data_IF_733097787927
#
_entry.id   IF_733097787927
#
_cell.length_a   1.000
_cell.length_b   1.000
_cell.length_c   1.000
_cell.angle_alpha   90.00
_cell.angle_beta   90.00
_cell.angle_gamma   90.00
#
_symmetry.space_group_name_H-M   'P 1'
#
loop_
_entity.id
_entity.type
_entity.pdbx_description
1 polymer ?
#
# COMPACT_ATOMS: atom_id res chain seq x y z
N UNK A 1 21.44 29.14 17.78
CA UNK A 1 22.17 29.15 16.47
C UNK A 1 21.30 30.38 15.60
N UNK A 2 21.75 31.80 14.98
CA UNK A 2 21.26 32.46 14.46
C UNK A 2 20.55 31.85 13.21
N UNK A 3 18.76 31.58 13.16
CA UNK A 3 18.64 31.00 11.64
C UNK A 3 18.30 31.79 11.10
N UNK A 4 19.24 31.63 9.83
CA UNK A 4 19.60 32.42 8.39
C UNK A 4 18.10 32.25 8.12
N UNK A 5 17.58 33.32 7.01
CA UNK A 5 16.44 33.29 6.24
C UNK A 5 16.05 31.92 5.83
N UNK A 6 15.69 31.03 6.15
CA UNK A 6 15.52 29.75 5.38
C UNK A 6 14.12 29.80 4.46
N UNK A 7 14.01 29.22 3.14
CA UNK A 7 13.03 28.71 2.84
C UNK A 7 11.26 28.86 3.77
N UNK A 8 10.72 29.50 3.67
CA UNK A 8 9.15 30.01 3.86
C UNK A 8 8.38 28.43 3.68
N UNK A 9 8.88 27.43 3.93
CA UNK A 9 8.07 25.92 4.11
C UNK A 9 6.55 26.05 4.25
N UNK A 10 5.88 27.13 4.99
CA UNK A 10 4.24 27.06 4.86
C UNK A 10 4.16 28.22 3.73
N UNK A 11 4.23 28.50 3.07
CA UNK A 11 4.15 29.64 2.01
C UNK A 11 4.64 28.75 0.68
N UNK A 12 5.66 27.69 0.89
CA UNK A 12 5.73 27.14 -0.24
C UNK A 12 4.80 26.33 -0.64
N UNK A 13 4.39 25.58 0.44
CA UNK A 13 3.05 24.47 1.04
C UNK A 13 1.83 25.10 0.18
N UNK A 14 1.79 26.26 0.43
CA UNK A 14 0.25 27.32 0.13
C UNK A 14 0.22 27.29 -0.73
N UNK A 15 1.50 27.62 -1.55
CA UNK A 15 1.50 28.53 -2.70
C UNK A 15 1.12 27.41 -4.02
N UNK A 16 1.53 25.55 -3.93
CA UNK A 16 1.50 24.85 -4.49
C UNK A 16 -0.06 24.93 -4.01
N UNK A 17 -0.28 24.16 -2.88
CA UNK A 17 -1.98 24.08 -2.70
C UNK A 17 -3.00 24.59 -3.69
N UNK A 18 -2.64 26.22 -3.92
CA UNK A 18 -3.68 27.40 -4.67
C UNK A 18 -3.42 27.35 -6.13
N UNK A 19 -2.22 26.87 -6.29
CA UNK A 19 -1.95 26.29 -7.67
C UNK A 19 -3.34 25.54 -8.16
N UNK A 20 -2.48 24.08 -7.13
CA UNK A 20 -3.56 22.86 -7.85
C UNK A 20 -4.69 23.15 -7.69
N UNK A 21 -5.17 24.12 -6.47
CA UNK A 21 -6.81 24.23 -6.77
C UNK A 21 -7.35 25.30 -7.60
N UNK A 22 -6.35 26.24 -8.29
CA UNK A 22 -6.86 26.74 -9.52
C UNK A 22 -7.31 26.19 -10.56
N UNK A 23 -5.85 25.06 -10.91
CA UNK A 23 -5.81 24.19 -11.76
C UNK A 23 -6.73 23.40 -12.32
N UNK A 24 -7.25 22.66 -11.00
CA UNK A 24 -7.89 21.49 -10.95
C UNK A 24 -9.40 21.81 -10.71
N UNK A 25 -9.66 23.43 -10.32
CA UNK A 25 -10.65 24.08 -9.93
C UNK A 25 -11.95 23.46 -9.00
N UNK A 26 -11.12 23.09 -7.89
CA UNK A 26 -11.69 23.22 -6.60
C UNK A 26 -11.66 24.28 -5.14
N UNK A 27 -12.13 24.20 -4.38
CA UNK A 27 -12.45 24.66 -3.21
C UNK A 27 -12.06 23.91 -2.28
N UNK A 28 -11.59 24.76 -1.12
CA UNK A 28 -11.06 24.43 0.43
C UNK A 28 -12.52 23.42 0.81
N UNK A 29 -12.29 22.36 0.87
CA UNK A 29 -13.00 21.03 1.73
C UNK A 29 -13.35 20.49 0.80
N UNK A 30 -13.36 20.71 -0.43
CA UNK A 30 -13.93 19.30 -1.27
C UNK A 30 -13.20 18.49 -1.35
N UNK A 31 -14.18 16.88 -0.96
CA UNK A 31 -14.00 15.95 -0.51
C UNK A 31 -13.53 15.11 -1.38
N UNK A 32 -14.11 15.70 -2.88
CA UNK A 32 -13.41 14.62 -4.20
C UNK A 32 -12.21 15.40 -5.02
N UNK A 33 -11.15 15.68 -4.02
CA UNK A 33 -9.54 16.09 -4.33
C UNK A 33 -9.19 14.96 -3.11
N UNK A 34 -7.62 14.32 -3.58
CA UNK A 34 -6.82 13.41 -2.89
C UNK A 34 -5.36 14.66 -3.22
N UNK A 35 -5.28 14.84 -1.99
CA UNK A 35 -3.86 15.17 -2.25
C UNK A 35 -2.80 14.20 -1.59
N UNK A 36 -1.82 13.94 -2.08
CA UNK A 36 -0.47 13.62 -2.04
C UNK A 36 0.65 13.75 -1.72
N UNK A 37 1.26 13.67 -0.80
CA UNK A 37 2.61 14.18 -0.73
C UNK A 37 3.31 13.69 0.36
N UNK A 38 4.77 13.58 -0.05
CA UNK A 38 5.42 13.08 1.54
C UNK A 38 6.31 14.32 1.90
N UNK A 39 5.39 15.50 2.48
CA UNK A 39 5.40 16.82 3.07
C UNK A 39 5.81 16.06 4.48
N UNK A 40 6.50 17.05 5.33
CA UNK A 40 6.70 16.15 6.56
C UNK A 40 7.89 15.50 6.57
N UNK A 41 8.41 14.46 5.71
CA UNK A 41 9.68 14.09 5.78
C UNK A 41 10.84 14.10 5.11
N UNK A 42 11.03 14.73 4.24
CA UNK A 42 12.13 15.63 3.17
C UNK A 42 12.63 16.76 4.30
N UNK A 43 13.89 16.91 4.51
CA UNK A 43 14.61 18.05 5.10
C UNK A 43 15.43 18.77 4.11
N UNK A 44 15.11 20.08 3.64
CA UNK A 44 15.83 21.13 3.34
C UNK A 44 16.62 22.10 4.08
N UNK A 45 17.82 22.53 3.63
CA UNK A 45 18.89 22.78 3.89
C UNK A 45 19.14 23.27 5.66
N UNK A 46 18.48 21.92 5.89
CA UNK A 46 18.49 21.70 7.99
C UNK A 46 17.25 21.67 8.61
N UNK A 47 15.69 22.34 7.38
CA UNK A 47 14.79 22.41 7.44
C UNK A 47 13.99 21.09 7.66
N UNK A 48 12.61 20.98 8.39
CA UNK A 48 11.90 19.96 7.87
C UNK A 48 10.67 20.69 7.40
N UNK A 49 10.21 20.22 6.44
CA UNK A 49 8.77 20.07 5.57
C UNK A 49 6.99 20.26 6.37
N UNK A 50 7.55 20.01 7.62
CA UNK A 50 5.81 20.05 8.50
C UNK A 50 5.16 20.59 7.88
N UNK A 51 6.18 22.10 8.28
CA UNK A 51 4.93 23.68 7.99
C UNK A 51 4.28 23.65 5.79
N UNK A 52 4.99 22.60 5.23
CA UNK A 52 4.44 22.21 4.19
C UNK A 52 3.13 21.79 4.31
N UNK A 53 3.11 20.52 4.65
CA UNK A 53 2.12 19.69 5.52
C UNK A 53 1.20 20.24 5.92
N UNK A 54 1.60 21.14 6.60
CA UNK A 54 0.12 22.03 7.52
C UNK A 54 -0.08 23.10 6.64
N UNK A 55 0.00 23.54 5.84
CA UNK A 55 -0.17 24.57 4.87
C UNK A 55 -0.99 23.70 3.51
N UNK A 56 -1.00 22.54 3.28
CA UNK A 56 -1.73 21.28 2.35
C UNK A 56 -3.18 21.04 2.94
N UNK A 57 -2.65 21.12 4.27
CA UNK A 57 -3.80 20.73 5.51
C UNK A 57 -5.10 22.00 5.14
N UNK A 58 -4.10 22.93 5.82
CA UNK A 58 -5.58 24.27 5.86
C UNK A 58 -5.56 24.69 4.57
N UNK A 59 -4.93 25.30 3.55
CA UNK A 59 -5.50 25.73 2.40
C UNK A 59 -6.57 24.44 1.86
N UNK A 60 -6.03 23.44 1.33
CA UNK A 60 -6.72 22.58 1.08
C UNK A 60 -8.08 22.00 1.70
N UNK A 61 -7.61 22.15 3.12
CA UNK A 61 -8.74 21.42 3.69
C UNK A 61 -8.84 19.49 3.40
N UNK A 62 -7.68 19.21 2.86
CA UNK A 62 -7.46 18.18 2.56
C UNK A 62 -6.63 17.04 3.99
N UNK A 63 -7.69 16.34 4.49
CA UNK A 63 -6.92 15.98 5.82
C UNK A 63 -6.55 13.94 6.03
N UNK A 64 -6.21 13.89 6.57
CA UNK A 64 -6.04 12.04 6.81
C UNK A 64 -7.56 11.45 7.50
N UNK A 65 -8.20 12.51 8.17
CA UNK A 65 -9.47 12.08 8.82
C UNK A 65 -10.28 12.55 8.28
N UNK A 66 -10.76 12.76 6.41
CA UNK A 66 -11.48 12.86 5.92
C UNK A 66 -11.08 12.21 4.60
N UNK A 67 -9.63 11.20 5.02
CA UNK A 67 -9.43 9.92 3.92
C UNK A 67 -9.27 10.63 2.70
N UNK A 68 -8.66 12.03 2.43
CA UNK A 68 -8.51 12.50 1.16
C UNK A 68 -6.75 13.19 1.46
N UNK A 69 -5.93 13.00 1.93
CA UNK A 69 -4.92 13.24 2.49
C UNK A 69 -3.78 11.68 2.41
N UNK A 70 -2.95 12.13 1.43
CA UNK A 70 -1.90 10.38 1.95
C UNK A 70 -0.86 11.41 1.44
N UNK A 71 -0.39 11.14 2.86
CA UNK A 71 1.31 11.41 3.36
C UNK A 71 1.98 10.48 3.34
N UNK A 72 2.80 10.43 2.44
CA UNK A 72 4.31 9.30 1.82
C UNK A 72 5.39 9.22 2.68
N UNK A 73 5.01 8.07 3.35
CA UNK A 73 6.72 7.88 4.24
C UNK A 73 7.63 7.58 3.09
N UNK A 74 8.66 8.90 3.06
CA UNK A 74 9.93 9.09 2.75
C UNK A 74 10.74 9.21 3.21
N UNK A 75 12.18 8.70 2.67
CA UNK A 75 13.49 9.11 3.69
C UNK A 75 14.06 10.68 3.44
N UNK A 76 14.48 11.21 4.38
CA UNK A 76 14.52 12.90 4.31
C UNK A 76 15.39 13.46 3.51
N UNK A 77 16.37 12.79 2.81
CA UNK A 77 17.16 13.13 1.87
C UNK A 77 16.42 12.84 0.09
N UNK A 78 15.31 13.02 -0.09
CA UNK A 78 14.60 12.86 -1.10
C UNK A 78 13.84 13.82 -1.36
N UNK A 79 13.60 14.39 -2.75
CA UNK A 79 13.08 16.24 -2.82
C UNK A 79 11.49 15.62 -2.44
N UNK A 80 11.12 17.28 -2.25
CA UNK A 80 9.41 17.57 -1.75
C UNK A 80 8.90 17.57 -2.52
N UNK A 81 7.78 16.89 -2.93
CA UNK A 81 6.52 17.57 -4.09
C UNK A 81 5.07 16.93 -3.46
N UNK A 82 4.34 17.45 -4.31
CA UNK A 82 3.18 17.43 -3.96
C UNK A 82 1.96 17.06 -5.13
N UNK A 83 1.10 16.23 -5.06
CA UNK A 83 -0.06 15.77 -5.89
C UNK A 83 -1.18 15.94 -5.80
N UNK A 84 -1.84 16.30 -6.95
CA UNK A 84 -3.14 16.59 -6.61
C UNK A 84 -4.19 15.74 -7.81
N UNK A 85 -5.34 15.28 -7.22
CA UNK A 85 -6.22 14.62 -8.22
C UNK A 85 -7.98 15.03 -7.95
N UNK A 86 -8.59 15.59 -9.07
CA UNK A 86 -9.97 15.22 -8.75
C UNK A 86 -10.39 14.45 -9.65
N UNK A 87 -11.12 13.65 -8.70
CA UNK A 87 -11.96 12.38 -9.12
C UNK A 87 -13.19 12.74 -10.37
N UNK A 88 -13.77 14.00 -9.46
CA UNK A 88 -15.29 14.77 -10.61
C UNK A 88 -14.65 14.88 -12.11
N UNK A 89 -13.11 15.67 -12.25
CA UNK A 89 -13.16 15.89 -13.84
C UNK A 89 -11.70 14.94 -14.30
N UNK A 90 -11.55 13.81 -13.40
CA UNK A 90 -10.11 13.23 -13.97
C UNK A 90 -8.97 13.61 -13.92
N UNK A 91 -8.91 14.95 -13.72
CA UNK A 91 -7.66 15.62 -14.13
C UNK A 91 -7.08 15.81 -12.73
N UNK A 92 -5.46 16.11 -12.85
CA UNK A 92 -4.07 16.04 -12.16
C UNK A 92 -2.78 16.65 -12.30
N UNK A 93 -2.41 16.87 -11.42
CA UNK A 93 -0.93 17.91 -11.50
C UNK A 93 -0.24 17.55 -10.14
N UNK A 94 1.04 16.99 -11.03
CA UNK A 94 2.35 16.83 -9.76
C UNK A 94 3.07 17.76 -10.33
N UNK A 95 3.72 18.57 -8.73
CA UNK A 95 4.71 19.42 -9.01
C UNK A 95 5.77 18.71 -7.93
N UNK A 96 7.06 19.67 -8.40
CA UNK A 96 8.64 19.00 -7.14
C UNK A 96 8.90 20.38 -6.83
N UNK A 97 9.14 20.23 -5.52
CA UNK A 97 10.16 21.51 -4.84
C UNK A 97 11.40 21.59 -5.30
N UNK A 98 11.85 22.91 -5.81
CA UNK A 98 13.49 22.88 -5.95
C UNK A 98 14.44 22.11 -4.65
N UNK A 99 15.58 22.46 -5.36
CA UNK A 99 16.22 21.43 -4.20
C UNK A 99 16.42 22.71 -3.36
N UNK A 100 16.40 24.02 -3.20
CA UNK A 100 17.09 25.09 -2.21
C UNK A 100 15.72 25.38 -1.82
N UNK A 101 14.36 25.08 -1.70
CA UNK A 101 13.41 25.64 -1.75
C UNK A 101 12.75 27.09 -2.48
N UNK A 102 13.67 27.75 -3.09
CA UNK A 102 12.81 28.54 -3.59
C UNK A 102 11.25 28.43 -4.47
N UNK A 103 10.89 27.66 -4.58
CA UNK A 103 9.46 27.32 -5.19
C UNK A 103 9.56 25.56 -5.64
N UNK A 104 8.51 25.26 -6.44
CA UNK A 104 7.85 24.13 -7.33
C UNK A 104 7.96 24.70 -8.82
N UNK A 105 8.49 23.22 -9.40
CA UNK A 105 8.39 23.26 -10.87
C UNK A 105 7.01 21.92 -11.35
N UNK A 106 6.17 22.31 -11.89
CA UNK A 106 4.77 21.87 -12.40
C UNK A 106 5.79 20.93 -13.10
N UNK A 107 5.38 19.22 -13.01
CA UNK A 107 6.15 18.14 -13.58
C UNK A 107 5.39 17.70 -14.71
N UNK A 108 3.88 17.33 -14.36
CA UNK A 108 2.97 17.06 -15.50
C UNK A 108 1.05 17.48 -14.66
N UNK A 109 0.47 17.59 -16.07
CA UNK A 109 -0.80 17.96 -15.68
C UNK A 109 -1.78 17.64 -17.14
N UNK A 110 -2.73 16.64 -16.44
CA UNK A 110 -3.16 15.94 -17.11
C UNK A 110 -4.99 15.05 -16.38
N UNK A 111 -5.36 14.83 -17.48
CA UNK A 111 -6.09 13.75 -17.36
C UNK A 111 -5.55 12.45 -16.44
N UNK A 112 -5.72 11.92 -15.12
CA UNK A 112 -5.22 10.20 -14.77
C UNK A 112 -6.39 9.30 -14.73
N UNK A 113 -7.49 9.68 -14.74
CA UNK A 113 -8.68 8.61 -14.60
C UNK A 113 -8.60 7.08 -15.40
N UNK A 114 -9.14 6.33 -14.61
CA UNK A 114 -8.58 5.20 -15.50
C UNK A 114 -9.47 4.54 -16.47
N UNK A 115 -10.70 5.55 -16.67
CA UNK A 115 -11.42 5.28 -17.67
C UNK A 115 -10.35 6.02 -19.28
N UNK A 116 -10.46 7.01 -18.59
CA UNK A 116 -9.53 8.03 -20.00
C UNK A 116 -8.19 7.03 -20.23
N UNK A 117 -7.28 7.06 -19.15
CA UNK A 117 -6.04 6.36 -19.80
C UNK A 117 -6.07 5.09 -20.53
N UNK A 118 -6.82 3.80 -19.76
CA UNK A 118 -6.95 2.49 -20.44
C UNK A 118 -8.04 2.70 -21.87
N UNK A 119 -8.71 3.61 -21.85
CA UNK A 119 -8.91 3.68 -23.34
C UNK A 119 -7.87 4.54 -24.21
N UNK A 120 -6.75 4.66 -23.72
CA UNK A 120 -5.70 5.49 -24.52
C UNK A 120 -4.45 5.06 -24.73
N UNK A 121 -4.15 3.46 -24.14
CA UNK A 121 -3.08 2.66 -23.82
C UNK A 121 -1.87 2.84 -24.80
N UNK A 122 -2.37 2.49 -25.60
CA UNK A 122 -1.16 3.13 -27.34
C UNK A 122 -0.75 4.60 -27.21
N UNK A 123 -1.08 5.41 -26.73
CA UNK A 123 -1.09 6.76 -27.00
C UNK A 123 -0.49 7.97 -25.50
N UNK A 124 -0.84 7.20 -24.33
CA UNK A 124 -0.39 7.55 -23.19
C UNK A 124 0.58 6.62 -22.39
N UNK A 125 1.43 7.37 -21.57
CA UNK A 125 2.41 6.83 -20.73
C UNK A 125 2.09 7.27 -19.10
N UNK A 126 2.09 7.04 -18.01
CA UNK A 126 2.48 7.73 -16.66
C UNK A 126 2.76 8.59 -16.65
N UNK A 127 4.41 9.22 -17.36
CA UNK A 127 5.46 9.90 -16.90
C UNK A 127 5.60 10.34 -15.45
N UNK A 128 5.76 11.39 -14.79
CA UNK A 128 5.57 11.45 -13.42
C UNK A 128 4.65 10.89 -12.50
N UNK A 129 3.38 10.76 -13.34
CA UNK A 129 2.29 10.56 -12.87
C UNK A 129 2.44 8.88 -12.40
N UNK A 130 3.36 8.14 -12.51
CA UNK A 130 3.70 6.59 -12.61
C UNK A 130 3.47 6.28 -10.51
N UNK A 131 4.01 7.28 -9.70
CA UNK A 131 3.64 6.97 -8.66
C UNK A 131 2.58 7.20 -7.69
N UNK A 132 1.56 8.09 -9.12
CA UNK A 132 0.34 8.92 -8.15
C UNK A 132 -0.89 7.98 -9.27
N UNK A 133 -1.16 7.21 -10.31
CA UNK A 133 -1.63 6.87 -10.75
C UNK A 133 -2.64 5.99 -10.07
N UNK A 134 -2.16 4.89 -9.58
CA UNK A 134 -2.32 3.94 -8.65
C UNK A 134 -3.44 4.66 -7.41
N UNK A 135 -2.46 5.42 -6.82
CA UNK A 135 -3.24 6.02 -5.41
C UNK A 135 -4.60 6.58 -6.08
N UNK A 136 -4.72 7.75 -7.25
CA UNK A 136 -5.51 8.71 -7.49
C UNK A 136 -6.92 7.66 -7.81
N UNK A 137 -6.48 6.73 -8.38
CA UNK A 137 -7.93 5.39 -8.99
C UNK A 137 -8.24 4.27 -7.85
N UNK A 138 -7.35 4.08 -7.42
CA UNK A 138 -7.55 3.24 -6.27
C UNK A 138 -8.16 3.93 -4.82
N UNK A 139 -8.01 5.14 -4.72
CA UNK A 139 -8.31 6.02 -3.83
C UNK A 139 -10.15 6.49 -4.13
N UNK A 140 -9.96 6.94 -5.58
CA UNK A 140 -11.40 6.99 -6.06
C UNK A 140 -12.06 6.30 -6.23
N UNK A 141 -12.00 4.25 -6.06
CA UNK A 141 -12.89 3.18 -6.23
C UNK A 141 -13.53 3.39 -4.77
N UNK A 142 -15.11 2.71 -5.27
CA UNK A 142 -15.76 2.64 -4.27
C UNK A 142 -15.50 1.76 -3.03
N UNK A 143 -14.96 0.37 -3.20
CA UNK A 143 -14.81 -0.19 -2.38
C UNK A 143 -13.03 -0.40 -1.68
N UNK A 144 -12.79 0.76 -1.85
CA UNK A 144 -11.55 0.78 -1.37
C UNK A 144 -11.16 1.06 0.31
N UNK A 145 -11.14 0.07 1.03
CA UNK A 145 -10.53 0.41 2.71
C UNK A 145 -9.65 1.47 2.92
N UNK A 146 -10.04 2.40 3.65
CA UNK A 146 -9.19 3.10 4.44
C UNK A 146 -7.83 2.63 4.40
N UNK A 147 -8.09 1.30 5.32
CA UNK A 147 -6.57 0.83 5.48
C UNK A 147 -5.66 0.52 4.97
N UNK A 148 -6.31 0.17 3.76
CA UNK A 148 -5.54 0.19 2.25
C UNK A 148 -4.93 1.34 1.98
N UNK A 149 -5.51 2.33 1.72
CA UNK A 149 -4.41 3.99 1.92
C UNK A 149 -3.93 3.69 2.93
N UNK A 150 -3.80 3.80 4.41
CA UNK A 150 -3.23 4.04 5.06
C UNK A 150 -1.62 2.68 4.89
N UNK A 151 -2.11 1.52 4.51
CA UNK A 151 -0.88 0.63 4.07
C UNK A 151 0.14 1.19 3.18
N UNK A 152 -0.68 2.06 1.90
CA UNK A 152 0.10 2.77 0.99
C UNK A 152 0.96 3.64 1.30
N UNK A 153 0.71 4.37 2.18
CA UNK A 153 1.40 5.50 2.97
C UNK A 153 2.18 5.42 3.30
N UNK A 154 2.75 3.69 4.28
CA UNK A 154 3.78 2.99 4.75
C UNK A 154 4.49 2.64 3.67
N UNK A 155 3.82 1.63 2.70
CA UNK A 155 4.34 1.45 1.43
C UNK A 155 5.04 2.23 0.51
N UNK A 156 4.78 3.37 0.00
CA UNK A 156 5.21 4.42 -0.47
C UNK A 156 4.43 4.55 -1.95
N UNK A 157 3.77 3.25 -2.46
CA UNK A 157 2.80 2.98 -3.76
C UNK A 157 1.82 1.99 -3.55
N UNK A 158 1.31 2.00 -4.39
CA UNK A 158 0.13 0.78 -4.55
C UNK A 158 0.60 -0.24 -5.53
N UNK A 159 1.27 -1.34 -4.85
CA UNK A 159 1.52 -2.32 -5.87
C UNK A 159 0.38 -3.92 -6.19
N UNK A 160 0.58 -4.51 -7.00
CA UNK A 160 0.25 -6.14 -6.96
C UNK A 160 0.40 -6.77 -5.22
N UNK A 161 1.33 -6.34 -5.26
CA UNK A 161 2.11 -7.64 -3.85
C UNK A 161 1.44 -6.43 -2.85
N UNK A 162 0.94 -5.13 -2.32
CA UNK A 162 0.71 -4.67 -1.48
C UNK A 162 -1.20 -4.55 -1.43
N UNK A 163 -1.34 -4.62 -2.32
CA UNK A 163 -3.30 -5.22 -2.56
C UNK A 163 -3.42 -6.80 -2.44
N UNK A 164 -2.49 -7.70 -2.89
CA UNK A 164 -2.42 -9.01 -2.19
C UNK A 164 -2.32 -9.16 -0.74
N UNK A 165 -1.59 -7.75 -0.09
CA UNK A 165 -1.65 -8.07 1.05
C UNK A 165 -3.14 -8.11 1.74
N UNK A 166 -3.71 -6.95 0.96
CA UNK A 166 -5.29 -6.79 1.48
C UNK A 166 -6.32 -8.21 1.49
N UNK A 167 -5.72 -8.40 0.32
CA UNK A 167 -6.66 -9.66 -0.36
C UNK A 167 -6.56 -10.94 0.63
N UNK A 168 -5.21 -11.25 1.15
CA UNK A 168 -4.87 -12.34 2.31
C UNK A 168 -5.14 -12.07 2.99
N UNK A 169 -5.20 -10.49 3.51
CA UNK A 169 -6.32 -10.04 5.14
C UNK A 169 -7.38 -10.67 5.26
N UNK A 170 -8.48 -10.61 4.08
CA UNK A 170 -9.55 -10.85 3.92
C UNK A 170 -10.16 -11.78 3.86
N UNK A 171 -8.88 -12.95 3.31
CA UNK A 171 -9.13 -14.38 3.35
C UNK A 171 -8.69 -15.02 4.84
N UNK A 172 -7.54 -13.99 5.54
CA UNK A 172 -7.59 -14.94 6.64
C UNK A 172 -8.84 -14.39 7.92
N UNK A 173 -9.50 -13.45 8.24
CA UNK A 173 -10.68 -12.97 8.58
C UNK A 173 -11.70 -13.57 8.37
N UNK A 174 -12.04 -14.34 7.55
CA UNK A 174 -13.38 -14.62 6.85
C UNK A 174 -12.79 -16.55 7.87
N UNK A 175 -11.67 -16.74 7.43
CA UNK A 175 -11.28 -18.45 8.16
C UNK A 175 -10.86 -18.57 9.28
N UNK A 176 -10.38 -17.50 9.79
CA UNK A 176 -9.43 -17.54 11.37
C UNK A 176 -10.42 -15.70 11.85
N UNK A 177 -11.23 -15.69 12.09
CA UNK A 177 -11.82 -14.48 13.01
C UNK A 177 -11.03 -14.86 13.95
N UNK A 178 -11.23 -13.10 14.42
CA UNK A 178 -10.83 -12.80 15.88
C UNK A 178 -12.24 -12.57 16.72
N UNK A 179 -12.63 -13.59 17.50
CA UNK A 179 -13.57 -13.50 18.54
C UNK A 179 -13.33 -12.90 19.40
N UNK A 180 -12.19 -12.94 20.36
CA UNK A 180 -11.63 -12.26 21.45
C UNK A 180 -10.55 -11.20 20.93
N UNK A 181 -10.65 -10.08 21.21
CA UNK A 181 -9.62 -9.25 21.00
C UNK A 181 -9.26 -8.92 21.93
N UNK A 182 -10.01 -9.43 23.05
CA UNK A 182 -8.65 -8.95 24.37
C UNK A 182 -7.63 -10.19 24.60
N UNK A 183 -7.98 -11.47 23.76
CA UNK A 183 -6.60 -12.05 24.07
C UNK A 183 -6.03 -12.67 22.85
N UNK A 184 -6.71 -12.42 21.87
CA UNK A 184 -6.59 -12.88 20.62
C UNK A 184 -5.96 -11.90 19.13
N UNK A 185 -4.81 -12.57 18.66
CA UNK A 185 -3.89 -11.68 17.52
C UNK A 185 -3.74 -12.52 16.42
N UNK A 186 -3.77 -11.58 15.63
CA UNK A 186 -2.67 -12.71 14.58
C UNK A 186 -1.52 -12.06 14.32
N UNK A 187 -0.35 -13.37 13.78
CA UNK A 187 1.08 -13.80 13.64
C UNK A 187 1.21 -13.81 12.05
N UNK A 188 2.23 -13.45 11.22
CA UNK A 188 2.65 -13.19 10.13
C UNK A 188 4.20 -13.81 10.06
N UNK A 189 4.38 -14.76 9.07
CA UNK A 189 5.24 -15.21 8.97
C UNK A 189 5.93 -15.13 7.44
N UNK A 190 5.98 -13.99 7.19
CA UNK A 190 6.29 -13.81 5.58
C UNK A 190 7.26 -14.72 5.25
N UNK A 191 7.13 -15.23 4.48
CA UNK A 191 7.69 -16.59 3.70
C UNK A 191 7.24 -16.69 2.52
N UNK A 192 7.32 -16.69 1.36
CA UNK A 192 8.79 -15.52 1.30
C UNK A 192 8.28 -13.78 1.38
N UNK A 193 9.46 -13.22 2.31
CA UNK A 193 9.06 -11.76 2.22
C UNK A 193 8.53 -10.84 0.77
N UNK A 194 7.23 -9.91 0.68
CA UNK A 194 7.13 -9.46 -0.08
C UNK A 194 6.24 -7.66 -0.23
N UNK A 195 6.02 -6.87 -0.81
CA UNK A 195 5.24 -5.96 -0.36
C UNK A 195 3.89 -5.93 0.26
N UNK A 196 3.69 -7.27 0.37
CA UNK A 196 2.14 -7.74 1.01
C UNK A 196 1.92 -7.67 2.45
N UNK A 197 3.69 -7.56 2.82
CA UNK A 197 4.21 -7.67 4.55
C UNK A 197 3.58 -6.23 5.40
N UNK A 198 4.24 -5.35 4.84
CA UNK A 198 3.83 -4.20 5.03
C UNK A 198 2.12 -3.67 5.07
N UNK A 199 1.34 -4.14 4.79
CA UNK A 199 0.05 -3.88 4.73
C UNK A 199 -0.35 -4.65 6.33
N UNK A 200 -0.12 -5.62 6.55
CA UNK A 200 -0.40 -6.14 7.85
C UNK A 200 0.50 -6.08 9.29
N UNK A 201 1.12 -4.95 8.59
CA UNK A 201 1.96 -3.65 9.94
C UNK A 201 0.59 -2.88 10.34
N UNK A 202 -0.08 -1.95 9.25
CA UNK A 202 -0.97 -1.08 9.84
C UNK A 202 -2.43 -1.71 9.71
N UNK A 203 -3.04 -3.17 9.35
CA UNK A 203 -4.31 -3.58 9.15
C UNK A 203 -3.98 -4.25 10.91
N UNK A 204 -3.35 -5.11 11.28
CA UNK A 204 -2.77 -6.23 12.35
C UNK A 204 -2.44 -5.86 13.43
N UNK A 205 -1.41 -4.63 13.07
CA UNK A 205 -0.90 -4.01 13.79
C UNK A 205 0.29 -4.89 14.23
N UNK A 206 0.91 -5.70 13.22
CA UNK A 206 1.67 -6.84 13.18
C UNK A 206 2.66 -6.85 12.67
N UNK A 207 3.81 -5.56 13.56
CA UNK A 207 4.93 -4.91 13.21
C UNK A 207 6.34 -5.79 13.79
N UNK A 208 8.10 -5.89 12.97
CA UNK A 208 8.66 -7.05 13.52
C UNK A 208 8.93 -6.40 15.36
N UNK A 209 8.80 -5.11 15.91
CA UNK A 209 9.54 -4.55 16.81
C UNK A 209 7.67 -5.02 17.93
N UNK A 210 6.61 -5.80 18.00
CA UNK A 210 5.76 -6.06 18.51
C UNK A 210 5.68 -7.41 18.32
N UNK A 211 6.46 -8.01 17.88
CA UNK A 211 6.66 -9.49 17.34
C UNK A 211 5.49 -10.44 16.61
N UNK A 212 4.72 -9.42 16.33
CA UNK A 212 3.52 -10.18 14.98
C UNK A 212 4.09 -10.13 13.55
N UNK A 213 5.28 -9.65 13.29
CA UNK A 213 5.37 -9.93 11.83
C UNK A 213 7.14 -10.44 11.55
N UNK A 214 7.28 -11.78 11.36
CA UNK A 214 8.49 -12.54 11.04
C UNK A 214 9.11 -12.81 9.58
N UNK A 215 10.25 -12.45 9.18
CA UNK A 215 10.42 -12.41 7.59
C UNK A 215 11.73 -13.54 7.43
N UNK A 216 11.03 -14.31 6.70
CA UNK A 216 11.67 -15.29 6.17
C UNK A 216 12.14 -15.49 4.21
N UNK A 217 13.04 -15.33 4.08
CA UNK A 217 13.24 -15.60 2.52
C UNK A 217 13.10 -16.64 1.80
N UNK A 218 12.64 -16.88 1.06
CA UNK A 218 12.58 -18.39 -0.16
C UNK A 218 13.92 -18.29 -1.14
N UNK A 219 14.34 -19.28 -1.36
CA UNK A 219 15.26 -19.32 -2.72
C UNK A 219 14.31 -19.98 -3.88
N UNK A 220 15.08 -19.21 -5.14
CA UNK A 220 14.48 -19.34 -5.81
C UNK A 220 14.03 -20.82 -6.30
N UNK A 221 14.53 -21.39 -6.33
CA UNK A 221 14.97 -22.84 -5.88
C UNK A 221 13.49 -23.71 -5.67
N UNK A 222 13.73 -22.74 -4.25
CA UNK A 222 12.24 -22.98 -3.64
C UNK A 222 11.19 -22.59 -3.68
N UNK A 223 11.20 -21.63 -4.09
CA UNK A 223 9.94 -20.89 -4.60
C UNK A 223 9.31 -21.52 -5.68
N UNK A 224 10.15 -21.88 -6.58
CA UNK A 224 9.92 -23.16 -8.00
C UNK A 224 9.55 -24.24 -7.61
N UNK A 225 9.94 -25.17 -7.12
CA UNK A 225 9.61 -26.34 -6.35
C UNK A 225 8.44 -26.22 -5.37
N UNK A 226 8.12 -25.23 -4.62
CA UNK A 226 6.67 -24.98 -3.63
C UNK A 226 5.84 -24.63 -5.08
N UNK A 227 5.70 -24.11 -5.72
CA UNK A 227 4.95 -23.63 -7.00
C UNK A 227 4.69 -24.55 -7.88
N UNK A 228 5.67 -25.32 -8.12
CA UNK A 228 5.17 -26.48 -9.04
C UNK A 228 4.54 -27.89 -7.68
N UNK A 229 5.15 -27.88 -6.78
CA UNK A 229 4.05 -29.05 -5.66
C UNK A 229 2.64 -28.68 -5.70
N UNK A 230 2.24 -27.12 -5.74
CA UNK A 230 1.02 -26.81 -4.91
C UNK A 230 -0.01 -25.96 -6.29
N UNK A 231 0.70 -25.98 -7.24
CA UNK A 231 0.48 -25.27 -8.43
C UNK A 231 0.17 -23.43 -8.16
N UNK A 232 0.63 -23.74 -6.78
CA UNK A 232 0.71 -22.02 -6.24
C UNK A 232 1.78 -21.21 -5.11
N UNK A 233 2.20 -20.23 -5.73
CA UNK A 233 3.32 -19.96 -4.94
C UNK A 233 2.72 -19.35 -3.34
N UNK A 234 3.46 -19.92 -2.73
CA UNK A 234 3.53 -19.94 -1.03
C UNK A 234 3.30 -17.70 -0.78
N UNK A 235 2.84 -17.15 -0.03
CA UNK A 235 2.40 -16.08 0.05
C UNK A 235 2.30 -15.85 1.86
N UNK A 236 2.59 -16.98 2.34
CA UNK A 236 2.76 -16.58 3.93
C UNK A 236 2.64 -17.56 5.17
N UNK A 237 2.32 -17.64 6.04
CA UNK A 237 1.66 -18.23 7.04
C UNK A 237 1.24 -17.45 8.31
N UNK A 238 -0.12 -17.32 8.27
CA UNK A 238 -0.68 -16.71 9.23
C UNK A 238 -1.00 -17.52 10.17
N UNK A 239 -1.31 -16.69 11.61
CA UNK A 239 -1.81 -17.55 12.87
C UNK A 239 -2.41 -16.94 13.50
N UNK A 240 -3.53 -16.69 13.70
CA UNK A 240 -4.80 -16.26 14.87
C UNK A 240 -4.28 -16.78 16.43
N UNK A 241 -3.72 -16.70 16.96
CA UNK A 241 -2.89 -16.32 18.43
C UNK A 241 -3.86 -16.25 19.39
N UNK A 242 -4.06 -17.32 20.29
CA UNK A 242 -4.61 -17.32 21.91
C UNK A 242 -3.74 -16.77 23.00
N UNK A 243 -3.41 -15.35 23.48
CA UNK A 243 -2.56 -15.39 24.85
C UNK A 243 -2.90 -16.09 25.99
N UNK A 244 -4.14 -16.39 26.33
CA UNK A 244 -4.50 -16.51 27.31
C UNK A 244 -4.40 -18.55 27.16
N UNK A 245 -4.76 -19.36 26.53
CA UNK A 245 -4.62 -20.63 25.96
C UNK A 245 -2.99 -20.71 25.94
N UNK A 246 -2.47 -19.73 25.19
CA UNK A 246 -0.96 -19.93 24.21
C UNK A 246 -1.55 -20.99 23.13
N UNK A 247 -2.26 -21.24 22.52
CA UNK A 247 -2.39 -21.76 21.49
C UNK A 247 -2.74 -21.24 19.77
N UNK A 248 -2.77 -21.58 18.82
CA UNK A 248 -3.62 -20.99 17.59
C UNK A 248 -3.43 -21.81 16.51
N UNK A 249 -4.41 -21.16 15.55
CA UNK A 249 -5.27 -21.81 14.14
C UNK A 249 -4.21 -21.15 13.42
N UNK A 250 -3.89 -21.51 12.16
CA UNK A 250 -2.72 -21.20 11.36
C UNK A 250 -3.02 -21.54 10.26
N UNK A 251 -2.72 -20.83 8.74
CA UNK A 251 -3.12 -21.10 7.32
C UNK A 251 -1.54 -20.90 6.95
N UNK A 252 -1.42 -21.55 5.97
CA UNK A 252 -0.03 -21.66 5.41
C UNK A 252 -1.02 -21.06 3.74
N UNK A 253 -0.84 -20.16 3.14
CA UNK A 253 -1.60 -19.67 2.13
C UNK A 253 -0.70 -19.46 1.06
N UNK A 254 -1.25 -19.59 -0.43
CA UNK A 254 -0.74 -19.46 -1.51
C UNK A 254 -1.67 -18.18 -2.48
N UNK A 255 -1.08 -18.10 -3.40
CA UNK A 255 -1.60 -17.17 -4.41
C UNK A 255 -2.77 -18.24 -5.63
N UNK A 256 -3.93 -17.59 -6.07
CA UNK A 256 -4.82 -17.92 -6.67
C UNK A 256 -4.10 -17.63 -8.50
N UNK A 257 -4.00 -18.63 -9.35
CA UNK A 257 -3.81 -18.38 -10.85
C UNK A 257 -4.76 -18.50 -11.08
N UNK A 258 -5.92 -18.80 -10.94
CA UNK A 258 -7.51 -19.21 -11.63
C UNK A 258 -8.08 -18.28 -11.50
N UNK A 259 -7.72 -17.09 -11.45
CA UNK A 259 -8.73 -15.48 -11.26
C UNK A 259 -7.95 -14.77 -11.83
N UNK A 260 -7.19 -14.42 -12.17
CA UNK A 260 -5.95 -13.69 -12.93
C UNK A 260 -6.06 -13.59 -13.84
N UNK A 261 -6.83 -14.63 -14.70
CA UNK A 261 -6.90 -14.51 -16.05
C UNK A 261 -8.30 -14.63 -16.87
N UNK A 262 -9.48 -14.18 -16.33
CA UNK A 262 -10.71 -14.02 -16.11
C UNK A 262 -11.29 -12.75 -15.86
N UNK A 263 -10.72 -11.79 -16.12
CA UNK A 263 -11.19 -10.26 -16.35
C UNK A 263 -11.24 -9.86 -18.09
N UNK A 264 -11.44 -9.90 -18.87
CA UNK A 264 -11.95 -9.72 -20.11
C UNK A 264 -11.30 -8.67 -20.74
N UNK A 265 -10.34 -7.89 -20.14
CA UNK A 265 -9.81 -6.57 -21.01
C UNK A 265 -8.54 -6.37 -20.65
N UNK A 266 -8.00 -7.70 -20.10
CA UNK A 266 -6.19 -8.24 -20.04
C UNK A 266 -5.87 -8.28 -21.42
N UNK A 267 -5.74 -7.46 -22.54
CA UNK A 267 -5.25 -8.08 -23.84
C UNK A 267 -3.51 -8.27 -23.31
N UNK A 268 -3.35 -9.30 -23.70
CA UNK A 268 -1.38 -9.62 -23.58
C UNK A 268 -0.31 -8.65 -24.18
N UNK A 269 -0.84 -7.52 -24.82
CA UNK A 269 -0.28 -6.40 -25.31
C UNK A 269 -0.12 -5.46 -25.00
N UNK A 270 -1.38 -5.15 -23.33
CA UNK A 270 -1.24 -3.39 -22.10
C UNK A 270 0.37 -3.73 -22.02
N UNK A 271 0.71 -2.59 -21.61
CA UNK A 271 2.25 -2.59 -20.68
C UNK A 271 1.84 -2.32 -19.60
N UNK A 272 3.14 -2.22 -19.17
CA UNK A 272 3.10 -2.81 -17.43
C UNK A 272 1.96 -1.74 -16.58
N UNK A 273 2.22 -0.65 -16.86
CA UNK A 273 1.66 0.13 -16.13
C UNK A 273 -0.07 -0.11 -16.30
N UNK A 274 -0.73 -0.13 -17.32
CA UNK A 274 -2.20 -0.36 -17.38
C UNK A 274 -2.53 -1.73 -17.16
N UNK A 275 -1.75 -2.75 -17.33
CA UNK A 275 -2.09 -4.09 -16.21
C UNK A 275 -2.17 -3.66 -14.74
N UNK A 276 -1.19 -3.56 -14.17
CA UNK A 276 -1.22 -2.73 -13.03
C UNK A 276 -2.39 -2.05 -12.44
N UNK A 277 -2.54 -1.18 -13.10
CA UNK A 277 -3.84 -0.26 -13.00
C UNK A 277 -5.10 -1.00 -12.79
N UNK A 278 -5.31 -1.70 -13.99
CA UNK A 278 -6.70 -2.23 -14.17
C UNK A 278 -6.58 -3.62 -13.40
N UNK A 279 -5.94 -4.25 -12.90
CA UNK A 279 -5.29 -5.30 -11.96
C UNK A 279 -5.66 -5.03 -10.41
N UNK A 280 -5.62 -3.65 -10.64
CA UNK A 280 -5.40 -3.07 -8.63
C UNK A 280 -6.92 -2.72 -8.45
N UNK A 281 -7.92 -2.17 -9.68
CA UNK A 281 -9.32 -1.88 -9.81
C UNK A 281 -9.76 -3.34 -9.59
N UNK A 282 -9.99 -4.56 -10.56
CA UNK A 282 -10.45 -5.31 -10.37
C UNK A 282 -10.27 -6.21 -8.81
N UNK A 283 -9.49 -5.91 -8.05
CA UNK A 283 -9.32 -6.58 -6.17
C UNK A 283 -10.09 -5.61 -5.53
N UNK A 284 -10.05 -4.42 -5.89
CA UNK A 284 -10.99 -3.66 -5.47
C UNK A 284 -13.01 -3.67 -5.05
N UNK A 285 -12.93 -4.62 -6.75
CA UNK A 285 -13.99 -5.26 -6.86
C UNK A 285 -14.17 -6.83 -6.22
N UNK A 286 -13.16 -7.12 -5.76
CA UNK A 286 -12.83 -8.39 -5.10
C UNK A 286 -13.17 -8.87 -4.01
N UNK A 287 -12.95 -7.83 -3.26
CA UNK A 287 -12.66 -7.77 -1.31
C UNK A 287 -13.21 -8.59 -1.32
N UNK A 288 -14.83 -8.95 -1.20
CA UNK A 288 -15.41 -9.43 -0.67
C UNK A 288 -15.52 -10.72 -0.69
N UNK A 289 -14.75 -11.25 -1.84
CA UNK A 289 -14.61 -12.86 -2.67
C UNK A 289 -13.24 -12.73 -2.93
N UNK A 290 -12.29 -13.11 -1.22
CA UNK A 290 -10.62 -13.07 -1.61
C UNK A 290 -10.25 -14.35 -1.83
N UNK A 291 -11.25 -15.56 -1.66
CA UNK A 291 -11.04 -16.76 -2.68
C UNK A 291 -10.31 -16.80 -4.29
N UNK A 292 -10.85 -15.74 -4.84
CA UNK A 292 -10.63 -15.75 -6.12
C UNK A 292 -9.16 -15.50 -6.34
N UNK A 293 -8.45 -14.42 -5.31
CA UNK A 293 -6.92 -14.49 -5.20
C UNK A 293 -5.86 -15.29 -4.36
N UNK A 294 -6.70 -16.01 -3.34
CA UNK A 294 -6.48 -17.01 -2.19
C UNK A 294 -6.64 -18.09 -2.26
N UNK A 295 -5.57 -19.17 -2.01
CA UNK A 295 -6.05 -20.71 -1.48
C UNK A 295 -5.45 -20.94 -0.12
N UNK A 296 -5.68 -21.74 0.55
CA UNK A 296 -5.10 -22.74 1.33
C UNK A 296 -3.97 -23.81 0.90
N UNK A 297 -2.56 -23.81 1.67
CA UNK A 297 -2.02 -24.93 1.02
C UNK A 297 -2.37 -25.94 1.83
N UNK A 298 -2.05 -25.18 3.79
CA UNK A 298 -1.99 -25.99 4.85
C UNK A 298 -3.08 -25.08 5.38
N UNK A 299 -3.58 -26.02 6.53
CA UNK A 299 -3.93 -25.77 8.20
C UNK A 299 -3.20 -26.36 9.19
N UNK A 300 -2.80 -25.94 10.02
CA UNK A 300 -2.47 -26.14 11.44
C UNK A 300 -2.63 -25.69 12.47
N UNK A 301 -2.62 -26.15 13.95
CA UNK A 301 -2.92 -26.08 14.98
C UNK A 301 -1.19 -25.91 15.90
N UNK A 302 -1.34 -24.91 16.78
CA UNK A 302 -0.50 -24.90 17.87
C UNK A 302 -0.66 -25.01 19.05
N UNK A 303 -0.47 -25.70 20.10
CA UNK A 303 -0.76 -26.05 21.42
C UNK A 303 0.17 -24.98 21.98
N UNK A 304 1.29 -24.98 22.10
CA UNK A 304 1.90 -24.15 22.76
C UNK A 304 2.90 -22.73 22.42
N UNK A 305 3.42 -22.29 23.19
CA UNK A 305 4.05 -20.70 22.92
C UNK A 305 5.62 -21.13 22.32
N UNK A 306 5.91 -22.87 22.65
CA UNK A 306 7.49 -23.69 22.24
C UNK A 306 7.06 -23.68 20.69
N UNK A 307 5.93 -23.75 20.05
CA UNK A 307 5.67 -24.30 18.35
C UNK A 307 5.68 -23.01 17.83
N UNK A 308 4.52 -22.02 18.37
CA UNK A 308 4.91 -20.61 17.89
C UNK A 308 6.57 -20.25 17.74
N UNK A 309 7.26 -20.14 18.35
CA UNK A 309 8.24 -19.79 18.81
C UNK A 309 9.18 -20.34 17.72
N UNK A 310 8.98 -21.74 17.60
CA UNK A 310 10.01 -22.79 16.67
C UNK A 310 9.79 -21.95 15.51
N UNK A 311 8.66 -21.51 14.73
CA UNK A 311 8.39 -21.27 13.41
C UNK A 311 9.17 -19.55 13.22
N UNK A 312 8.86 -19.37 14.44
CA UNK A 312 9.41 -17.63 14.39
C UNK A 312 11.33 -17.48 14.61
N UNK A 313 11.80 -18.83 15.15
CA UNK A 313 13.33 -18.62 15.50
C UNK A 313 14.09 -18.28 14.44
N UNK A 314 15.17 -17.84 14.43
CA UNK A 314 16.41 -17.46 13.59
C UNK A 314 16.92 -18.47 13.11
N UNK A 315 17.68 -18.77 12.07
CA UNK A 315 17.87 -20.24 11.35
C UNK A 315 17.02 -21.15 11.11
N UNK A 316 15.76 -21.08 11.40
CA UNK A 316 14.47 -22.09 11.58
C UNK A 316 13.92 -21.86 9.89
N UNK A 317 13.41 -22.96 9.13
CA UNK A 317 12.59 -23.03 8.04
C UNK A 317 11.42 -23.34 8.53
N UNK A 318 10.50 -22.28 8.77
CA UNK A 318 8.72 -22.60 9.12
C UNK A 318 8.06 -23.40 8.29
N UNK A 319 8.22 -23.78 6.63
CA UNK A 319 7.52 -24.38 5.95
C UNK A 319 8.05 -26.09 5.61
N UNK A 320 9.40 -26.58 6.51
CA UNK A 320 10.21 -27.81 7.24
C UNK A 320 9.33 -27.82 8.20
N UNK A 321 9.07 -27.09 9.28
CA UNK A 321 8.89 -27.57 10.67
C UNK A 321 7.60 -27.87 10.09
N UNK A 322 6.84 -26.98 9.52
CA UNK A 322 5.17 -27.31 8.64
C UNK A 322 4.83 -28.77 7.94
N UNK A 323 5.92 -29.35 7.64
CA UNK A 323 5.56 -30.74 6.56
C UNK A 323 5.54 -29.48 5.42
N UNK A 324 5.37 -28.62 5.04
CA UNK A 324 5.02 -27.93 3.74
C UNK A 324 6.31 -28.13 2.67
N UNK A 325 7.57 -28.09 2.88
CA UNK A 325 8.55 -28.33 2.17
C UNK A 325 9.41 -29.68 3.16
#
# INVERSE_FOLDING_TARGET
>A
MAIGDGADMYQLGADATTYAMTELGFEKGDVNVLALTNAGYPVIDGQTTDLCLDAVMEVSGCTPGKENLVNILTPPWKPLWFGFFNKNTGEAVYMKVNGDASGFEIQDKEKIDAETVLAKVDAWEPGNFSGMIRFANVWAHENTPFVLMKAAQLHDHICPGLISGFMLAKYVEKDLPIEDPANQSYKVIACPNSCKDDYFQIAWDCTPGKSGLFVKSLTASESSGLKEKYGAGISGIFIRWDGSSNAGDGLVLGGNSSSSSSSTNETASWPEWATKLNGALLRMDSADTPENYVTTIKEFHLESREELQALQSAGVHPLKVLGVM
#
